data_IF_832259157509
#
_entry.id   IF_832259157509
#
_cell.length_a   1.000
_cell.length_b   1.000
_cell.length_c   1.000
_cell.angle_alpha   90.00
_cell.angle_beta   90.00
_cell.angle_gamma   90.00
#
_symmetry.space_group_name_H-M   'P 1'
#
loop_
_entity.id
_entity.type
_entity.pdbx_description
1 polymer ?
#
# COMPACT_ATOMS: atom_id res chain seq x y z
N UNK A 1 -171.73 -86.55 113.60
CA UNK A 1 -171.05 -87.48 114.38
C UNK A 1 -169.72 -88.10 113.82
N UNK A 2 -168.73 -87.85 114.25
CA UNK A 2 -168.72 -88.25 115.32
C UNK A 2 -167.43 -87.72 116.17
N UNK A 3 -167.33 -87.24 117.74
CA UNK A 3 -166.94 -86.58 118.43
C UNK A 3 -165.12 -86.92 118.20
N UNK A 4 -164.63 -85.65 118.62
CA UNK A 4 -163.31 -85.26 120.02
C UNK A 4 -162.81 -84.06 119.72
N UNK A 5 -163.04 -83.53 120.69
CA UNK A 5 -161.96 -82.39 121.34
C UNK A 5 -160.40 -82.49 120.93
N UNK A 6 -159.47 -82.27 120.31
CA UNK A 6 -157.94 -82.56 120.26
C UNK A 6 -157.89 -82.55 121.38
N UNK A 7 -156.72 -83.27 121.78
CA UNK A 7 -155.74 -83.68 123.08
C UNK A 7 -154.52 -83.10 122.76
N UNK A 8 -154.02 -82.13 123.89
CA UNK A 8 -152.91 -81.21 123.76
C UNK A 8 -151.45 -81.78 123.05
N UNK A 9 -151.77 -82.99 123.55
CA UNK A 9 -150.40 -83.82 122.94
C UNK A 9 -150.41 -83.89 121.45
N UNK A 10 -151.60 -83.92 120.63
CA UNK A 10 -151.67 -83.43 118.73
C UNK A 10 -151.58 -82.19 118.48
N UNK A 11 -151.58 -81.02 119.44
CA UNK A 11 -151.13 -79.46 118.81
C UNK A 11 -149.90 -79.52 119.04
N UNK A 12 -149.01 -80.46 120.33
CA UNK A 12 -147.75 -80.07 120.30
C UNK A 12 -146.79 -81.25 119.06
N UNK A 13 -147.33 -81.85 118.86
CA UNK A 13 -146.55 -82.26 117.47
C UNK A 13 -146.85 -82.18 116.47
N UNK A 14 -148.14 -80.94 116.25
CA UNK A 14 -148.35 -80.44 114.93
C UNK A 14 -147.61 -78.95 114.92
N UNK A 15 -147.25 -78.79 115.94
CA UNK A 15 -146.27 -77.53 116.14
C UNK A 15 -144.87 -77.62 116.43
N UNK A 16 -144.02 -78.92 116.68
CA UNK A 16 -142.97 -79.73 115.67
C UNK A 16 -143.18 -79.67 114.28
N UNK A 17 -143.98 -80.36 113.86
CA UNK A 17 -143.95 -80.87 112.17
C UNK A 17 -144.00 -79.69 111.54
N UNK A 18 -144.53 -78.24 111.90
CA UNK A 18 -144.50 -76.88 111.60
C UNK A 18 -142.95 -76.57 111.72
N UNK A 19 -142.70 -76.89 112.67
CA UNK A 19 -140.90 -76.01 113.17
C UNK A 19 -140.41 -76.49 112.43
N UNK A 20 -140.52 -78.32 112.40
CA UNK A 20 -139.59 -78.80 111.12
C UNK A 20 -139.94 -78.35 109.73
N UNK A 21 -141.08 -77.84 109.61
CA UNK A 21 -141.36 -77.47 107.93
C UNK A 21 -140.68 -76.07 107.95
N UNK A 22 -140.95 -75.62 108.60
CA UNK A 22 -140.44 -74.03 108.58
C UNK A 22 -138.76 -74.13 108.32
N UNK A 23 -138.11 -75.12 109.55
CA UNK A 23 -136.65 -75.12 109.35
C UNK A 23 -136.27 -75.77 107.59
N UNK A 24 -137.02 -76.30 106.96
CA UNK A 24 -136.76 -77.59 105.88
C UNK A 24 -137.07 -76.36 104.98
N UNK A 25 -138.06 -75.28 105.31
CA UNK A 25 -138.05 -74.42 103.88
C UNK A 25 -136.88 -73.67 104.24
N UNK A 26 -136.73 -72.90 105.31
CA UNK A 26 -135.49 -72.42 105.52
C UNK A 26 -134.16 -73.00 105.41
N UNK A 27 -134.02 -74.29 104.89
CA UNK A 27 -132.78 -74.96 104.66
C UNK A 27 -133.10 -74.69 103.19
N UNK A 28 -134.17 -75.19 102.52
CA UNK A 28 -134.78 -75.37 101.06
C UNK A 28 -134.45 -73.72 100.54
N UNK A 29 -134.34 -72.79 101.36
CA UNK A 29 -133.96 -70.87 100.89
C UNK A 29 -132.45 -71.03 100.84
N UNK A 30 -132.25 -71.07 102.01
CA UNK A 30 -130.45 -71.32 102.43
C UNK A 30 -129.94 -72.23 101.47
N UNK A 31 -130.49 -73.10 100.67
CA UNK A 31 -129.86 -74.19 99.48
C UNK A 31 -130.00 -73.52 98.30
N UNK A 32 -131.07 -72.97 97.88
CA UNK A 32 -131.45 -72.31 96.22
C UNK A 32 -130.32 -70.75 96.66
N UNK A 33 -130.06 -70.01 97.64
CA UNK A 33 -129.81 -69.03 97.61
C UNK A 33 -127.59 -69.49 97.39
N UNK A 34 -127.76 -70.67 98.21
CA UNK A 34 -126.44 -71.05 97.84
C UNK A 34 -126.51 -71.52 96.69
N UNK A 35 -127.26 -72.15 95.71
CA UNK A 35 -126.96 -73.04 94.82
C UNK A 35 -127.10 -71.31 93.54
N UNK A 36 -127.42 -70.61 93.83
CA UNK A 36 -127.29 -69.72 93.26
C UNK A 36 -125.73 -68.26 93.35
N UNK A 37 -125.40 -68.17 94.76
CA UNK A 37 -124.04 -67.93 94.85
C UNK A 37 -122.97 -69.17 94.17
N UNK A 38 -123.49 -70.63 94.24
CA UNK A 38 -122.20 -71.55 93.33
C UNK A 38 -122.45 -71.08 92.01
N UNK A 39 -123.62 -70.63 91.43
CA UNK A 39 -123.56 -70.69 90.02
C UNK A 39 -122.70 -69.23 89.21
N UNK A 40 -122.88 -68.05 90.47
CA UNK A 40 -122.45 -67.35 90.01
C UNK A 40 -120.90 -66.92 90.31
N UNK A 41 -120.84 -67.68 91.34
CA UNK A 41 -118.78 -68.00 91.35
C UNK A 41 -118.29 -68.78 90.49
N UNK A 42 -119.14 -70.09 89.84
CA UNK A 42 -118.61 -70.56 88.58
C UNK A 42 -118.42 -69.59 87.35
N UNK A 43 -119.62 -69.15 86.75
CA UNK A 43 -119.50 -67.98 85.79
C UNK A 43 -118.53 -67.06 86.16
N UNK A 44 -118.28 -66.54 87.20
CA UNK A 44 -116.94 -65.69 87.07
C UNK A 44 -115.93 -66.33 87.47
N UNK A 45 -115.54 -67.47 87.69
CA UNK A 45 -114.44 -68.37 87.79
C UNK A 45 -114.21 -68.49 86.10
N UNK A 46 -115.31 -68.91 85.41
CA UNK A 46 -115.34 -69.35 83.76
C UNK A 46 -114.65 -67.93 83.11
N UNK A 47 -115.09 -66.77 83.80
CA UNK A 47 -114.77 -65.84 82.87
C UNK A 47 -113.53 -65.59 83.06
N UNK A 48 -112.80 -65.31 84.16
CA UNK A 48 -111.12 -64.96 85.21
C UNK A 48 -110.85 -65.82 83.99
N UNK A 49 -110.81 -67.71 83.79
CA UNK A 49 -110.07 -68.18 83.28
C UNK A 49 -110.02 -68.03 81.74
N UNK A 50 -110.62 -67.53 81.08
CA UNK A 50 -111.08 -67.09 79.84
C UNK A 50 -110.21 -65.83 79.62
N UNK A 51 -110.37 -65.22 80.63
CA UNK A 51 -108.99 -63.65 80.64
C UNK A 51 -107.90 -64.32 80.70
N UNK A 52 -107.30 -65.10 81.69
CA UNK A 52 -106.34 -65.29 82.11
C UNK A 52 -105.93 -66.05 80.64
N UNK A 53 -106.58 -67.29 79.99
CA UNK A 53 -105.84 -67.42 78.59
C UNK A 53 -105.40 -66.31 77.68
N UNK A 54 -106.54 -65.34 77.59
CA UNK A 54 -106.25 -64.16 76.82
C UNK A 54 -104.85 -63.93 77.13
N UNK A 55 -105.37 -63.02 78.44
CA UNK A 55 -103.47 -62.40 78.65
C UNK A 55 -102.14 -63.34 78.62
N UNK A 56 -102.53 -64.82 78.83
CA UNK A 56 -100.72 -65.38 78.65
C UNK A 56 -100.70 -65.89 77.03
N UNK A 57 -102.27 -65.72 76.24
CA UNK A 57 -101.62 -65.78 74.64
C UNK A 57 -101.09 -64.70 74.23
N UNK A 58 -101.62 -63.21 74.74
CA UNK A 58 -100.59 -62.04 74.62
C UNK A 58 -99.47 -61.42 75.27
N UNK A 59 -99.27 -62.66 76.45
CA UNK A 59 -97.60 -62.18 76.91
C UNK A 59 -96.74 -62.99 76.07
N UNK A 60 -97.14 -64.43 75.88
CA UNK A 60 -96.36 -64.98 74.63
C UNK A 60 -95.92 -64.76 73.44
N UNK A 61 -97.10 -63.41 72.75
CA UNK A 61 -96.98 -63.01 71.47
C UNK A 61 -95.79 -61.85 71.77
N UNK A 62 -96.12 -61.24 72.94
CA UNK A 62 -94.59 -60.01 73.38
C UNK A 62 -93.85 -60.04 73.38
N UNK A 63 -93.49 -61.41 73.88
CA UNK A 63 -91.95 -62.35 73.93
C UNK A 63 -91.56 -62.55 72.68
N UNK A 64 -92.44 -63.21 71.88
CA UNK A 64 -91.95 -63.38 70.45
C UNK A 64 -91.50 -62.23 69.90
N UNK A 65 -92.21 -61.29 70.07
CA UNK A 65 -92.03 -59.81 69.34
C UNK A 65 -90.92 -59.77 70.08
N UNK A 66 -90.58 -59.08 71.19
CA UNK A 66 -89.53 -58.91 72.57
C UNK A 66 -88.56 -59.35 71.77
N UNK A 67 -88.26 -61.03 71.16
CA UNK A 67 -87.15 -61.47 70.92
C UNK A 67 -86.51 -61.15 69.71
N UNK A 68 -87.97 -61.41 68.88
CA UNK A 68 -87.57 -60.41 67.46
C UNK A 68 -87.32 -59.15 67.76
N UNK A 69 -87.34 -58.71 67.83
CA UNK A 69 -86.98 -57.13 67.58
C UNK A 69 -85.26 -57.03 68.73
N UNK A 70 -84.69 -57.52 69.65
CA UNK A 70 -83.94 -58.00 70.16
C UNK A 70 -82.68 -58.95 69.26
N UNK A 71 -83.37 -59.46 68.27
CA UNK A 71 -82.34 -60.18 67.43
C UNK A 71 -81.90 -59.21 66.25
N UNK A 72 -82.96 -58.28 65.60
CA UNK A 72 -82.72 -57.57 64.45
C UNK A 72 -82.08 -56.43 65.35
N UNK A 73 -82.44 -55.96 66.78
CA UNK A 73 -81.30 -54.65 66.87
C UNK A 73 -79.58 -55.26 67.34
N UNK A 74 -79.67 -56.70 67.84
CA UNK A 74 -78.44 -57.40 67.57
C UNK A 74 -77.50 -57.58 66.15
N UNK A 75 -78.18 -57.45 65.05
CA UNK A 75 -78.00 -57.57 63.51
C UNK A 75 -77.30 -56.06 63.36
N UNK A 76 -78.43 -55.46 63.72
CA UNK A 76 -78.17 -54.09 63.32
C UNK A 76 -77.00 -53.17 63.83
N UNK A 77 -76.79 -53.66 65.03
CA UNK A 77 -75.27 -53.29 65.36
C UNK A 77 -74.35 -53.71 65.19
N UNK A 78 -74.15 -55.23 65.28
CA UNK A 78 -73.10 -55.76 64.08
C UNK A 78 -72.62 -55.08 62.86
N UNK A 79 -73.73 -54.52 61.98
CA UNK A 79 -73.92 -53.93 60.64
C UNK A 79 -73.46 -52.74 60.78
N UNK A 80 -73.87 -52.33 61.81
CA UNK A 80 -73.05 -50.67 61.98
C UNK A 80 -71.64 -50.55 62.56
N UNK A 81 -71.39 -51.68 63.28
CA UNK A 81 -69.60 -51.69 63.81
C UNK A 81 -69.00 -52.06 62.85
N UNK A 82 -69.40 -53.07 61.40
CA UNK A 82 -68.64 -53.06 60.80
C UNK A 82 -68.91 -51.89 59.44
N UNK A 83 -69.43 -51.37 59.55
CA UNK A 83 -69.83 -49.96 58.70
C UNK A 83 -68.63 -49.20 59.05
N UNK A 84 -68.60 -48.61 60.18
CA UNK A 84 -67.59 -47.57 61.22
C UNK A 84 -66.22 -48.67 61.01
N UNK A 85 -65.81 -49.73 61.18
CA UNK A 85 -64.32 -50.08 60.79
C UNK A 85 -63.98 -49.92 59.29
N UNK A 86 -65.16 -50.66 58.32
CA UNK A 86 -65.09 -50.32 56.80
C UNK A 86 -64.20 -48.87 56.65
N UNK A 87 -65.03 -47.83 57.23
CA UNK A 87 -64.94 -46.55 56.82
C UNK A 87 -64.13 -46.08 57.49
N UNK A 88 -63.04 -46.48 58.68
CA UNK A 88 -62.10 -45.79 59.28
C UNK A 88 -61.20 -46.47 58.37
N UNK A 89 -61.14 -47.39 58.14
CA UNK A 89 -60.39 -47.87 57.24
C UNK A 89 -59.96 -46.84 55.67
N UNK A 90 -60.64 -46.88 55.15
CA UNK A 90 -61.20 -45.84 53.76
C UNK A 90 -60.40 -44.65 54.70
N UNK A 91 -60.59 -44.18 55.48
CA UNK A 91 -60.36 -42.74 55.93
C UNK A 91 -58.88 -43.07 55.87
N UNK A 92 -58.38 -44.09 56.91
CA UNK A 92 -56.76 -44.10 57.30
C UNK A 92 -55.99 -44.00 55.58
N UNK A 93 -57.09 -44.87 54.44
CA UNK A 93 -56.19 -44.93 53.23
C UNK A 93 -56.07 -43.66 52.54
N UNK A 94 -57.29 -42.83 52.41
CA UNK A 94 -57.04 -41.73 51.99
C UNK A 94 -56.44 -40.46 52.50
N UNK A 95 -56.02 -41.06 53.57
CA UNK A 95 -54.80 -39.86 54.70
C UNK A 95 -53.74 -40.12 53.98
N UNK A 96 -53.37 -41.09 53.73
CA UNK A 96 -51.84 -41.60 53.33
C UNK A 96 -51.94 -41.18 52.06
N UNK A 97 -52.48 -41.61 50.86
CA UNK A 97 -52.49 -41.09 49.72
C UNK A 97 -52.86 -39.43 49.48
N UNK A 98 -53.48 -38.81 50.71
CA UNK A 98 -53.38 -37.32 50.74
C UNK A 98 -51.84 -36.81 51.05
N UNK A 99 -51.39 -37.28 52.36
CA UNK A 99 -49.56 -36.74 52.43
C UNK A 99 -48.95 -37.58 51.26
N UNK A 100 -48.82 -38.41 50.86
CA UNK A 100 -48.12 -39.02 49.92
C UNK A 100 -48.06 -37.52 48.53
N UNK A 101 -49.92 -37.11 47.95
CA UNK A 101 -49.73 -36.72 47.09
C UNK A 101 -49.30 -34.74 47.65
N UNK A 102 -48.93 -35.06 48.75
CA UNK A 102 -48.54 -33.37 49.30
C UNK A 102 -47.17 -33.63 49.58
N UNK A 103 -46.47 -34.75 49.46
CA UNK A 103 -44.81 -34.32 49.65
C UNK A 103 -44.75 -34.17 47.55
N UNK A 104 -45.34 -35.45 46.87
CA UNK A 104 -45.54 -35.16 45.63
C UNK A 104 -45.26 -33.45 44.62
N UNK A 105 -46.22 -32.57 45.24
CA UNK A 105 -46.62 -31.67 44.98
C UNK A 105 -45.81 -30.45 45.67
N UNK A 106 -44.67 -30.81 46.85
CA UNK A 106 -43.47 -30.21 47.27
C UNK A 106 -42.17 -30.91 46.36
N UNK A 107 -42.18 -31.68 46.65
CA UNK A 107 -40.67 -32.18 45.16
C UNK A 107 -41.04 -31.82 43.69
N UNK A 108 -42.26 -31.03 42.86
CA UNK A 108 -42.66 -30.50 41.65
C UNK A 108 -42.08 -28.93 41.88
N UNK A 109 -42.89 -28.31 43.15
CA UNK A 109 -42.61 -27.13 43.19
C UNK A 109 -40.84 -26.80 43.19
N UNK A 110 -40.30 -27.83 44.17
CA UNK A 110 -39.33 -27.31 44.05
C UNK A 110 -38.27 -27.59 42.67
N UNK A 111 -38.47 -28.18 41.92
CA UNK A 111 -37.99 -28.91 40.78
C UNK A 111 -38.16 -27.49 39.59
N UNK A 112 -39.76 -27.28 39.60
CA UNK A 112 -39.80 -26.19 39.22
C UNK A 112 -38.80 -24.49 39.00
N UNK A 113 -38.91 -24.67 40.58
CA UNK A 113 -38.12 -23.22 41.23
C UNK A 113 -36.71 -23.74 40.56
N UNK A 114 -36.57 -25.13 40.95
CA UNK A 114 -34.80 -25.04 39.64
C UNK A 114 -34.48 -25.09 38.48
N UNK A 115 -35.79 -25.42 37.83
CA UNK A 115 -35.67 -25.17 36.42
C UNK A 115 -36.11 -23.74 36.14
N UNK A 116 -36.70 -22.74 36.93
CA UNK A 116 -36.59 -21.07 36.07
C UNK A 116 -35.87 -20.38 36.63
N UNK A 117 -35.26 -20.82 38.02
CA UNK A 117 -33.31 -20.01 38.30
C UNK A 117 -32.28 -20.80 36.89
N UNK A 118 -32.59 -21.70 36.19
CA UNK A 118 -31.83 -22.39 35.06
C UNK A 118 -32.19 -21.51 33.88
N UNK A 119 -33.47 -21.81 33.75
CA UNK A 119 -34.12 -20.76 32.24
C UNK A 119 -33.05 -19.17 32.44
N UNK A 120 -33.31 -18.51 34.11
CA UNK A 120 -32.98 -17.33 33.96
C UNK A 120 -31.46 -17.11 34.09
N UNK A 121 -30.32 -18.19 34.82
CA UNK A 121 -29.06 -18.06 34.27
C UNK A 121 -28.69 -18.26 32.55
N UNK A 122 -29.32 -19.15 31.93
CA UNK A 122 -29.52 -19.43 30.08
C UNK A 122 -29.65 -17.97 30.11
N UNK A 123 -31.04 -17.31 29.78
CA UNK A 123 -31.26 -15.79 29.40
C UNK A 123 -30.36 -15.09 29.77
N UNK A 124 -29.49 -14.81 30.86
CA UNK A 124 -28.58 -14.13 31.13
C UNK A 124 -27.25 -14.13 29.86
N UNK A 125 -26.61 -15.83 30.71
CA UNK A 125 -25.71 -16.21 29.25
C UNK A 125 -26.17 -15.62 27.59
N UNK A 126 -27.05 -16.02 27.18
CA UNK A 126 -27.73 -15.17 25.68
C UNK A 126 -28.01 -14.11 25.67
N UNK A 127 -28.12 -13.52 26.37
CA UNK A 127 -27.88 -12.10 26.40
C UNK A 127 -26.46 -11.17 26.17
N UNK A 128 -25.45 -11.70 27.32
CA UNK A 128 -24.23 -11.64 27.24
C UNK A 128 -23.29 -12.05 25.96
N UNK A 129 -23.67 -13.43 25.38
CA UNK A 129 -23.11 -13.83 24.27
C UNK A 129 -23.62 -12.99 23.38
N UNK A 130 -24.75 -12.49 23.36
CA UNK A 130 -25.80 -11.72 22.18
C UNK A 130 -24.74 -10.05 21.95
N UNK A 131 -24.31 -9.63 22.94
CA UNK A 131 -23.52 -8.00 23.02
C UNK A 131 -22.09 -8.46 22.85
N UNK A 132 -21.51 -9.87 23.13
CA UNK A 132 -20.18 -10.20 22.77
C UNK A 132 -19.69 -10.23 20.90
N UNK A 133 -21.26 -11.25 20.99
CA UNK A 133 -21.30 -11.31 19.03
C UNK A 133 -20.95 -9.91 18.49
N UNK A 134 -22.28 -8.70 19.19
CA UNK A 134 -22.07 -7.90 18.48
C UNK A 134 -20.76 -6.85 18.41
N UNK A 135 -20.08 -6.50 19.55
CA UNK A 135 -18.97 -6.16 19.17
C UNK A 135 -17.89 -6.64 18.77
N UNK A 136 -18.12 -8.31 18.57
CA UNK A 136 -17.35 -8.57 17.33
C UNK A 136 -17.38 -8.33 16.00
N UNK A 137 -18.75 -8.16 15.54
CA UNK A 137 -18.88 -7.93 14.41
C UNK A 137 -18.86 -6.39 14.11
N UNK A 138 -18.82 -4.88 14.75
CA UNK A 138 -18.43 -4.24 14.84
C UNK A 138 -16.67 -4.17 14.64
N UNK A 139 -16.08 -5.27 15.75
CA UNK A 139 -14.56 -5.20 15.15
C UNK A 139 -14.20 -5.16 13.75
N UNK A 140 -14.83 -6.32 13.37
CA UNK A 140 -14.44 -6.89 11.73
C UNK A 140 -14.97 -5.69 11.27
N UNK A 141 -15.75 -5.07 10.88
CA UNK A 141 -16.33 -3.63 9.87
C UNK A 141 -14.74 -2.63 10.40
N UNK A 142 -14.35 -2.31 11.61
CA UNK A 142 -13.38 -1.78 11.38
C UNK A 142 -12.42 -2.10 10.81
N UNK A 143 -12.24 -3.05 11.32
CA UNK A 143 -10.61 -3.74 10.17
C UNK A 143 -10.98 -4.25 9.02
N UNK A 144 -12.13 -4.36 8.54
CA UNK A 144 -12.49 -4.26 7.19
C UNK A 144 -11.91 -2.52 6.48
N UNK A 145 -12.25 -1.55 7.58
CA UNK A 145 -11.95 -0.54 6.56
C UNK A 145 -10.70 0.11 6.70
N UNK A 146 -10.05 -0.41 7.94
CA UNK A 146 -8.27 -0.05 8.33
C UNK A 146 -7.59 -1.04 6.74
N UNK A 147 -8.21 -1.94 6.72
CA UNK A 147 -7.53 -2.85 5.67
C UNK A 147 -7.35 -1.91 4.46
N UNK A 148 -8.73 -1.62 3.52
CA UNK A 148 -9.10 -0.64 2.88
C UNK A 148 -8.03 0.79 2.73
N UNK A 149 -8.05 1.53 3.94
CA UNK A 149 -7.53 2.77 3.94
C UNK A 149 -5.49 1.99 3.68
N UNK A 150 -5.33 0.89 4.31
CA UNK A 150 -4.09 0.40 4.22
C UNK A 150 -3.34 -0.14 2.69
N UNK A 151 -4.34 -0.26 2.11
CA UNK A 151 -4.15 -0.91 1.00
C UNK A 151 -4.27 0.76 -0.08
N UNK A 152 -5.05 1.09 0.06
CA UNK A 152 -5.20 2.60 -0.74
C UNK A 152 -3.60 3.09 -0.69
N UNK A 153 -3.57 3.65 0.59
CA UNK A 153 -1.92 4.20 0.72
C UNK A 153 -0.68 3.22 0.27
N UNK A 154 -1.00 2.16 0.35
CA UNK A 154 -0.14 1.35 -0.45
C UNK A 154 -0.15 1.13 -2.15
N UNK A 155 -0.98 1.31 -2.32
CA UNK A 155 -1.30 1.81 -3.78
C UNK A 155 -0.32 2.97 -4.64
N UNK A 156 -0.80 4.48 -3.64
CA UNK A 156 -0.45 5.78 -3.43
C UNK A 156 0.90 5.44 -3.68
N UNK A 157 1.96 4.88 -2.56
CA UNK A 157 3.34 4.49 -2.39
C UNK A 157 3.51 3.88 -3.24
N UNK A 158 3.05 3.11 -3.87
CA UNK A 158 3.75 2.33 -5.05
C UNK A 158 3.63 3.48 -6.64
N UNK A 159 2.92 4.60 -7.11
CA UNK A 159 2.81 4.74 -7.80
C UNK A 159 3.73 6.16 -7.60
N UNK A 160 4.14 6.69 -6.61
CA UNK A 160 5.40 7.16 -6.36
C UNK A 160 6.37 7.21 -6.49
N UNK A 161 6.67 5.82 -6.12
CA UNK A 161 7.79 5.19 -6.31
C UNK A 161 7.85 4.36 -7.86
N UNK A 162 7.06 4.78 -8.83
CA UNK A 162 7.58 4.32 -10.17
C UNK A 162 7.57 5.31 -10.78
N UNK A 163 7.38 6.65 -10.31
CA UNK A 163 7.58 8.09 -10.42
C UNK A 163 9.08 8.65 -10.00
N UNK A 164 9.57 7.96 -9.31
CA UNK A 164 10.85 8.54 -8.61
C UNK A 164 11.92 7.57 -9.18
N UNK A 165 11.56 6.40 -9.76
CA UNK A 165 11.81 5.31 -10.80
C UNK A 165 12.37 5.97 -11.78
N UNK A 166 11.80 6.36 -12.51
CA UNK A 166 11.50 6.80 -14.06
C UNK A 166 12.27 8.46 -14.25
N UNK A 167 12.39 9.04 -12.60
CA UNK A 167 13.25 10.65 -12.68
C UNK A 167 14.23 10.10 -12.56
N UNK A 168 14.74 9.24 -12.08
CA UNK A 168 16.46 8.40 -11.69
C UNK A 168 16.75 7.83 -13.49
N UNK A 169 15.74 7.49 -13.72
CA UNK A 169 16.84 6.79 -14.90
C UNK A 169 16.87 8.04 -16.39
N UNK A 170 15.66 9.02 -16.09
CA UNK A 170 15.98 10.36 -16.99
C UNK A 170 17.28 11.22 -16.36
N UNK A 171 17.31 11.03 -15.02
CA UNK A 171 18.77 11.58 -14.42
C UNK A 171 20.32 10.98 -15.01
N UNK A 172 20.06 9.85 -14.80
CA UNK A 172 20.80 9.02 -15.59
C UNK A 172 21.45 9.25 -16.69
N UNK A 173 20.55 9.56 -17.28
CA UNK A 173 20.33 9.56 -18.94
C UNK A 173 21.10 11.43 -19.25
N UNK A 174 20.34 12.22 -19.02
CA UNK A 174 20.92 13.47 -18.61
C UNK A 174 22.82 13.50 -18.11
N UNK A 175 22.88 12.88 -17.17
CA UNK A 175 24.63 12.92 -16.58
C UNK A 175 25.37 11.41 -17.71
N UNK A 176 25.02 10.77 -18.54
CA UNK A 176 25.43 10.36 -19.35
C UNK A 176 25.99 11.66 -20.58
N UNK A 177 25.01 12.25 -20.85
CA UNK A 177 24.71 13.34 -22.35
C UNK A 177 26.14 14.24 -21.82
N UNK A 178 25.92 14.61 -20.24
CA UNK A 178 26.57 15.62 -19.80
C UNK A 178 28.46 14.97 -19.37
N UNK A 179 28.70 13.92 -19.20
CA UNK A 179 29.67 13.58 -19.75
C UNK A 179 30.24 13.16 -21.02
N UNK A 180 29.62 13.03 -21.88
CA UNK A 180 29.77 12.65 -23.22
C UNK A 180 30.32 14.01 -23.95
N UNK A 181 29.52 15.49 -23.52
CA UNK A 181 30.15 16.61 -24.11
C UNK A 181 31.00 17.33 -23.26
N UNK A 182 31.80 16.57 -21.76
CA UNK A 182 32.86 17.18 -21.11
C UNK A 182 33.69 16.57 -22.03
N UNK A 183 33.60 15.04 -22.15
CA UNK A 183 35.25 13.95 -23.44
C UNK A 183 35.28 15.40 -24.09
N UNK A 184 33.77 15.37 -25.29
CA UNK A 184 34.38 16.64 -26.54
C UNK A 184 34.68 17.78 -26.52
N UNK A 185 34.32 18.70 -25.31
CA UNK A 185 35.49 19.57 -24.87
C UNK A 185 36.39 19.14 -24.11
N UNK A 186 36.88 18.20 -23.69
CA UNK A 186 38.28 18.10 -23.21
C UNK A 186 39.41 17.63 -25.07
N UNK A 187 38.36 17.45 -25.81
CA UNK A 187 38.83 16.55 -26.99
C UNK A 187 39.38 18.24 -28.08
N UNK A 188 38.40 18.70 -27.91
CA UNK A 188 38.50 20.19 -28.74
C UNK A 188 39.90 20.97 -28.12
N UNK A 189 40.00 21.31 -26.67
CA UNK A 189 40.95 22.03 -25.75
C UNK A 189 42.18 21.35 -26.07
N UNK A 190 42.26 20.12 -25.80
CA UNK A 190 43.59 19.18 -26.20
C UNK A 190 44.25 19.88 -28.02
N UNK A 191 43.24 19.49 -28.84
CA UNK A 191 43.12 20.28 -30.00
C UNK A 191 43.71 21.33 -30.35
N UNK A 192 42.75 22.70 -29.99
CA UNK A 192 43.27 23.70 -29.79
C UNK A 192 45.27 23.76 -29.34
N UNK A 193 45.28 23.42 -28.34
CA UNK A 193 46.33 23.79 -27.22
C UNK A 193 47.41 22.96 -28.54
N UNK A 194 47.22 22.04 -29.05
CA UNK A 194 48.49 21.52 -30.11
C UNK A 194 48.72 22.33 -31.17
N UNK A 195 47.43 22.89 -31.47
CA UNK A 195 47.42 24.29 -32.79
C UNK A 195 48.31 25.45 -32.10
N UNK A 196 48.15 25.93 -30.72
CA UNK A 196 48.79 26.91 -30.46
C UNK A 196 50.23 26.50 -29.88
N UNK A 197 50.76 25.54 -29.73
CA UNK A 197 52.14 25.17 -30.23
C UNK A 197 52.58 25.47 -31.36
N UNK A 198 52.14 24.40 -32.34
CA UNK A 198 52.37 24.81 -33.63
C UNK A 198 52.51 26.48 -34.03
N UNK A 199 51.63 27.02 -33.31
CA UNK A 199 51.83 28.38 -34.09
C UNK A 199 52.58 29.27 -33.09
N UNK A 200 53.01 29.21 -32.13
CA UNK A 200 54.07 29.57 -31.28
C UNK A 200 55.69 28.70 -31.92
N UNK A 201 55.65 27.73 -32.64
CA UNK A 201 56.83 27.22 -32.84
C UNK A 201 57.13 28.03 -34.19
N UNK A 202 55.78 28.21 -35.09
CA UNK A 202 56.23 29.19 -35.95
C UNK A 202 56.78 30.74 -36.63
N UNK A 203 55.95 30.90 -35.25
CA UNK A 203 56.63 32.70 -34.47
C UNK A 203 57.97 32.28 -34.23
N UNK A 204 58.53 31.11 -33.51
CA UNK A 204 59.66 31.05 -33.37
C UNK A 204 60.74 31.27 -34.29
N UNK A 205 60.25 30.34 -35.61
CA UNK A 205 61.01 30.31 -36.69
C UNK A 205 61.20 31.52 -37.59
N UNK A 206 59.90 32.45 -37.37
CA UNK A 206 59.85 33.52 -37.96
C UNK A 206 60.79 34.34 -37.73
N UNK A 207 60.49 34.69 -36.35
CA UNK A 207 61.46 35.62 -35.25
C UNK A 207 63.22 35.26 -35.47
N UNK A 208 63.25 33.87 -35.91
CA UNK A 208 64.79 33.63 -36.16
C UNK A 208 65.30 34.22 -37.45
N UNK A 209 64.04 33.92 -38.31
CA UNK A 209 64.45 34.39 -39.92
C UNK A 209 64.91 36.13 -40.14
N UNK A 210 64.08 36.41 -39.30
CA UNK A 210 63.80 38.27 -39.08
C UNK A 210 64.76 38.60 -38.60
N UNK A 211 65.55 37.55 -37.55
CA UNK A 211 66.76 38.44 -37.14
C UNK A 211 68.27 37.86 -38.15
N UNK A 212 67.60 36.70 -38.48
CA UNK A 212 69.29 36.05 -39.52
C UNK A 212 69.24 37.18 -40.70
N UNK A 213 67.97 38.18 -41.31
CA UNK A 213 67.36 38.70 -42.15
C UNK A 213 68.07 40.19 -41.97
N UNK A 214 67.84 40.69 -40.45
CA UNK A 214 68.48 42.01 -39.98
C UNK A 214 70.03 41.83 -40.36
N UNK A 215 70.61 40.50 -39.86
CA UNK A 215 71.97 40.65 -39.60
C UNK A 215 72.70 40.30 -41.10
N UNK A 216 71.82 40.29 -42.05
CA UNK A 216 72.25 40.05 -43.29
C UNK A 216 72.45 41.59 -44.04
N UNK A 217 71.31 42.56 -43.35
CA UNK A 217 71.27 43.70 -44.02
C UNK A 217 72.04 44.24 -43.24
N UNK A 218 72.52 44.48 -42.19
CA UNK A 218 73.59 44.54 -41.36
C UNK A 218 75.10 44.69 -41.85
N UNK A 219 75.43 43.40 -42.64
CA UNK A 219 76.78 42.95 -42.74
C UNK A 219 76.63 43.53 -44.25
N UNK A 220 75.82 43.83 -45.35
CA UNK A 220 75.43 45.00 -46.32
C UNK A 220 75.41 46.42 -46.41
N UNK A 221 75.00 47.04 -45.18
CA UNK A 221 75.26 48.10 -44.83
C UNK A 221 76.54 48.06 -44.99
N UNK A 222 77.52 47.51 -43.87
CA UNK A 222 78.71 47.70 -43.98
C UNK A 222 80.16 47.46 -44.92
N UNK A 223 79.55 46.55 -45.84
CA UNK A 223 79.78 46.32 -47.41
C UNK A 223 79.59 47.43 -48.47
N UNK A 224 78.55 48.31 -47.97
CA UNK A 224 78.31 49.48 -48.89
C UNK A 224 79.49 50.79 -48.16
N UNK A 225 79.43 50.41 -47.04
CA UNK A 225 80.42 51.91 -46.45
C UNK A 225 81.41 51.49 -46.80
N UNK A 226 81.97 50.17 -46.69
CA UNK A 226 83.72 50.06 -47.09
C UNK A 226 83.94 50.35 -48.48
N UNK A 227 82.90 49.85 -49.80
CA UNK A 227 82.59 50.48 -51.04
C UNK A 227 82.78 51.84 -51.34
N UNK A 228 81.98 52.36 -50.15
CA UNK A 228 81.94 54.07 -50.49
C UNK A 228 83.30 54.62 -50.05
N UNK A 229 84.25 53.88 -49.04
CA UNK A 229 85.13 54.56 -48.55
C UNK A 229 86.09 54.58 -50.04
N UNK A 230 86.13 53.21 -50.19
CA UNK A 230 87.29 52.78 -51.47
C UNK A 230 86.63 53.65 -52.72
N UNK A 231 85.80 53.98 -53.23
CA UNK A 231 85.27 54.72 -53.81
C UNK A 231 86.09 56.34 -54.02
N UNK A 232 85.81 56.79 -52.55
CA UNK A 232 86.03 58.31 -52.04
C UNK A 232 87.80 58.06 -52.39
N UNK A 233 88.35 56.90 -51.56
CA UNK A 233 89.69 56.94 -51.80
C UNK A 233 89.98 56.67 -53.73
N UNK A 234 89.61 56.01 -54.21
CA UNK A 234 89.73 56.07 -55.77
C UNK A 234 89.89 57.32 -56.61
N UNK A 235 88.37 57.61 -55.96
CA UNK A 235 88.27 59.44 -56.58
C UNK A 235 89.08 60.40 -56.32
N UNK A 236 89.92 60.20 -55.11
CA UNK A 236 90.81 61.33 -54.43
C UNK A 236 92.79 61.10 -55.30
N UNK A 237 92.23 59.64 -55.31
CA UNK A 237 93.53 59.46 -56.45
C UNK A 237 92.94 59.82 -57.91
N UNK A 238 92.62 59.93 -58.56
CA UNK A 238 92.09 60.20 -59.73
C UNK A 238 92.14 61.81 -59.47
N UNK A 239 91.91 62.55 -58.01
CA UNK A 239 91.74 63.76 -58.19
C UNK A 239 93.33 64.45 -58.15
N UNK A 240 94.27 63.45 -57.64
CA UNK A 240 95.59 63.51 -57.14
C UNK A 240 96.53 63.26 -58.85
N UNK A 241 96.03 62.45 -59.51
CA UNK A 241 96.61 61.88 -61.10
C UNK A 241 95.93 62.96 -62.04
N UNK A 242 94.73 63.46 -61.92
CA UNK A 242 94.30 64.75 -62.68
C UNK A 242 95.14 66.10 -61.88
N UNK A 243 95.95 66.26 -61.01
CA UNK A 243 96.60 67.62 -60.38
C UNK A 243 97.93 67.00 -60.86
N UNK A 244 98.24 66.20 -60.85
CA UNK A 244 99.83 66.21 -61.54
C UNK A 244 99.83 65.71 -63.10
N UNK A 245 98.44 65.92 -63.79
CA UNK A 245 98.22 65.78 -65.59
C UNK A 245 98.28 67.21 -65.73
N UNK A 246 98.05 67.94 -64.13
CA UNK A 246 97.83 69.59 -64.41
C UNK A 246 99.33 70.40 -64.65
N UNK A 247 99.46 69.89 -63.53
CA UNK A 247 101.38 70.05 -63.48
C UNK A 247 102.24 69.91 -64.61
N UNK A 248 101.83 69.22 -65.13
CA UNK A 248 102.38 68.35 -66.62
C UNK A 248 102.02 69.26 -67.67
N UNK A 249 101.23 70.05 -67.53
CA UNK A 249 100.48 71.14 -68.64
C UNK A 249 101.20 72.93 -68.41
N UNK A 250 101.86 73.04 -69.76
CA UNK A 250 102.33 74.10 -69.88
C UNK A 250 101.97 75.36 -69.78
N UNK A 251 102.58 76.28 -69.35
CA UNK A 251 101.88 77.34 -68.65
C UNK A 251 101.14 77.95 -70.33
N UNK A 252 100.28 78.83 -69.88
CA UNK A 252 99.59 80.09 -71.04
C UNK A 252 100.85 81.31 -71.26
N UNK A 253 101.19 81.31 -72.20
CA UNK A 253 102.14 82.03 -72.95
C UNK A 253 101.73 83.24 -73.83
N UNK A 254 101.26 84.37 -73.49
CA UNK A 254 101.29 85.39 -74.54
C UNK A 254 102.29 85.67 -75.31
N UNK A 255 102.40 85.49 -76.54
CA UNK A 255 103.38 86.38 -77.43
C UNK A 255 104.41 86.42 -77.58
N UNK A 256 105.07 85.90 -78.49
CA UNK A 256 106.28 86.08 -79.04
C UNK A 256 107.21 85.13 -80.19
N UNK A 257 107.05 84.80 -81.64
CA UNK A 257 107.31 83.61 -81.81
C UNK A 257 108.87 83.57 -82.57
N UNK A 258 109.07 82.38 -82.86
CA UNK A 258 109.92 81.67 -84.07
C UNK A 258 109.99 80.24 -84.04
N UNK A 259 110.01 80.41 -85.76
CA UNK A 259 109.40 78.51 -86.04
C UNK A 259 110.27 78.04 -86.45
N UNK A 260 110.12 76.29 -85.91
CA UNK A 260 110.93 75.07 -87.14
C UNK A 260 109.75 74.25 -86.74
N UNK A 261 109.32 73.64 -88.14
CA UNK A 261 109.55 72.63 -89.20
C UNK A 261 109.36 71.25 -88.39
N UNK A 262 107.96 70.89 -88.72
CA UNK A 262 107.96 69.38 -88.64
C UNK A 262 108.57 68.26 -89.34
N UNK A 263 109.11 67.23 -88.45
CA UNK A 263 109.67 65.85 -89.03
C UNK A 263 108.18 65.03 -89.39
N UNK A 264 108.10 64.87 -90.93
CA UNK A 264 107.38 63.57 -90.87
C UNK A 264 108.32 62.58 -91.55
N UNK A 265 107.98 61.75 -91.22
CA UNK A 265 108.17 60.32 -91.96
C UNK A 265 107.57 59.47 -92.35
N UNK A 266 107.97 58.91 -93.55
CA UNK A 266 107.59 57.90 -94.60
C UNK A 266 106.17 56.89 -93.70
N UNK A 267 105.06 56.86 -94.06
CA UNK A 267 104.47 55.39 -93.79
C UNK A 267 105.03 54.27 -94.17
N UNK A 268 104.94 52.80 -93.49
CA UNK A 268 105.83 51.70 -93.80
C UNK A 268 104.03 50.76 -93.81
N UNK A 269 103.75 51.10 -95.55
CA UNK A 269 103.11 50.36 -96.15
C UNK A 269 104.18 48.93 -96.46
N UNK A 270 104.23 47.58 -95.71
CA UNK A 270 104.75 46.59 -96.74
C UNK A 270 103.84 45.66 -96.36
N UNK A 271 103.36 45.12 -97.76
CA UNK A 271 102.58 43.60 -98.14
C UNK A 271 103.76 42.89 -98.72
N UNK A 272 104.09 41.61 -97.97
CA UNK A 272 104.84 40.49 -98.70
C UNK A 272 106.26 40.64 -99.14
N UNK A 273 107.08 39.89 -98.08
CA UNK A 273 107.85 39.60 -98.65
C UNK A 273 109.22 39.90 -99.30
N UNK A 274 110.38 39.47 -98.67
CA UNK A 274 111.63 39.40 -99.43
C UNK A 274 112.98 40.88 -99.20
N UNK A 275 114.06 40.58 -98.55
CA UNK A 275 115.21 41.43 -98.43
C UNK A 275 115.41 42.12 -99.85
N UNK A 276 115.68 43.20 -100.15
CA UNK A 276 116.50 43.84 -100.69
C UNK A 276 116.66 45.62 -100.07
N UNK A 277 118.41 45.76 -99.57
CA UNK A 277 119.05 47.26 -100.16
C UNK A 277 118.43 48.39 -99.52
N UNK A 278 118.53 49.06 -98.82
CA UNK A 278 118.35 50.84 -98.27
C UNK A 278 118.71 51.73 -98.75
N UNK A 279 117.47 52.46 -99.43
CA UNK A 279 117.68 53.55 -99.86
C UNK A 279 117.30 54.82 -99.04
N UNK A 280 118.17 55.71 -97.95
CA UNK A 280 117.88 56.55 -97.27
C UNK A 280 117.58 58.21 -97.53
N UNK A 281 116.37 58.56 -98.37
CA UNK A 281 116.65 59.72 -98.91
C UNK A 281 115.56 60.57 -97.99
N UNK A 282 115.95 61.54 -97.84
CA UNK A 282 114.84 62.33 -96.75
C UNK A 282 115.41 64.08 -97.19
N UNK A 283 113.86 64.17 -97.43
CA UNK A 283 113.94 65.91 -98.04
C UNK A 283 113.68 66.04 -99.21
N UNK A 284 113.99 66.92 -99.62
CA UNK A 284 113.39 67.67 -100.91
C UNK A 284 113.04 67.11 -101.93
N UNK A 285 113.49 65.88 -102.27
CA UNK A 285 113.07 64.35 -103.31
C UNK A 285 111.91 63.62 -103.77
N UNK A 286 111.07 63.95 -102.21
CA UNK A 286 109.80 63.38 -102.43
C UNK A 286 108.76 64.40 -103.03
N UNK A 287 107.81 63.93 -104.22
CA UNK A 287 106.54 64.89 -104.86
C UNK A 287 105.26 63.68 -104.29
N UNK A 288 104.40 64.71 -104.02
CA UNK A 288 102.99 64.27 -103.22
C UNK A 288 102.17 64.37 -105.09
N UNK A 289 101.63 63.23 -105.23
CA UNK A 289 100.83 63.43 -106.75
C UNK A 289 99.02 62.47 -106.06
N UNK A 290 98.14 62.61 -106.38
CA UNK A 290 96.75 62.52 -106.96
C UNK A 290 96.59 61.30 -106.67
N UNK A 291 96.44 59.98 -106.33
CA UNK A 291 96.14 58.87 -106.42
C UNK A 291 94.57 58.35 -106.64
N UNK A 292 94.83 58.78 -108.13
CA UNK A 292 93.59 58.50 -109.37
C UNK A 292 92.63 57.16 -108.99
N UNK A 293 93.15 55.64 -107.89
CA UNK A 293 92.83 55.14 -107.54
C UNK A 293 91.91 54.60 -106.36
N UNK A 294 92.00 55.45 -105.63
CA UNK A 294 91.50 55.63 -104.26
C UNK A 294 90.60 56.94 -103.64
N UNK A 295 89.37 57.10 -104.22
CA UNK A 295 88.45 58.09 -104.20
C UNK A 295 87.95 58.22 -102.50
N UNK A 296 88.63 59.28 -101.74
CA UNK A 296 88.29 59.46 -100.29
C UNK A 296 86.75 59.68 -100.65
N UNK A 297 86.14 60.81 -100.85
CA UNK A 297 84.86 61.23 -100.91
C UNK A 297 84.58 61.93 -102.14
N UNK A 298 83.08 62.13 -102.98
CA UNK A 298 82.01 62.64 -103.47
C UNK A 298 81.81 64.11 -103.01
N UNK A 299 82.44 65.67 -103.55
CA UNK A 299 81.98 66.77 -103.63
C UNK A 299 81.22 66.70 -104.34
N UNK A 300 79.72 66.50 -104.54
CA UNK A 300 78.72 66.37 -105.78
C UNK A 300 79.14 65.62 -106.83
N UNK A 301 79.35 65.95 -107.97
CA UNK A 301 79.59 64.89 -108.94
C UNK A 301 81.40 64.81 -109.63
N UNK A 302 82.12 65.39 -108.73
CA UNK A 302 83.86 65.25 -108.77
C UNK A 302 84.55 64.56 -107.96
N UNK A 303 85.15 63.68 -108.12
CA UNK A 303 85.69 62.48 -107.28
C UNK A 303 86.97 63.14 -106.59
N UNK A 304 87.15 63.56 -105.49
CA UNK A 304 88.34 63.86 -104.39
C UNK A 304 89.28 62.57 -104.38
N UNK A 305 90.42 62.41 -104.89
CA UNK A 305 91.53 61.31 -105.07
C UNK A 305 92.58 61.55 -103.64
N UNK A 306 92.54 60.40 -103.12
CA UNK A 306 93.53 60.61 -102.10
C UNK A 306 95.17 61.03 -102.66
N UNK A 307 95.74 61.70 -101.54
CA UNK A 307 97.18 61.95 -102.59
C UNK A 307 98.34 60.67 -102.09
N UNK A 308 99.27 60.64 -103.01
CA UNK A 308 100.28 59.73 -102.20
C UNK A 308 101.52 60.18 -102.60
N UNK A 309 102.51 59.52 -101.97
CA UNK A 309 104.05 60.40 -102.01
C UNK A 309 104.81 59.28 -103.23
N UNK A 310 105.62 59.97 -104.19
CA UNK A 310 106.41 58.93 -104.80
C UNK A 310 107.48 59.77 -104.92
N UNK A 311 108.81 58.79 -104.46
CA UNK A 311 110.25 59.24 -104.51
C UNK A 311 110.86 59.46 -106.03
N UNK A 312 111.72 60.46 -106.24
CA UNK A 312 112.26 60.78 -107.25
C UNK A 312 113.51 59.56 -107.42
N UNK A 313 113.50 58.79 -108.05
CA UNK A 313 114.78 58.15 -108.52
C UNK A 313 115.97 58.74 -109.27
N UNK A 314 116.95 59.03 -108.22
CA UNK A 314 118.45 59.15 -109.02
C UNK A 314 119.02 58.98 -108.15
N UNK A 315 119.58 57.53 -107.79
CA UNK A 315 121.03 57.72 -106.97
C UNK A 315 121.34 56.64 -107.08
N UNK A 316 122.82 56.24 -107.89
CA UNK A 316 123.72 55.22 -108.41
C UNK A 316 124.16 54.53 -107.25
#
# INVERSE_FOLDING_TARGET
KAESKPDKKMSVAGRFLLDLRAKVNDLEKQLSEAKNEVSQTQDKLANTQSELADTMSTLDETKDTLEGTKTSLSEAQTTLEKTIADNQAKINSLNAELEEHKTKISDLDNNLALKESNLNATNENIANLTTELETAKQRNTDLETQLNDTNNATSAKQEEFNTLQTEKEELSSKLSSSQEEIAQLASQISELNNTLLQKDTQIQELNQAVQELNQAVQELNQAIQEKSTEIASTTAHLTEVESELDDLKPPEITSGGFATEERITCPSLNQILVKSEMCGSVGKDIKTVEDKTNVLSYVGHIPMYAKKHVCNADCV
#
